data_IF_148338395083
#
_entry.id   IF_148338395083
#
_cell.length_a   1.000
_cell.length_b   1.000
_cell.length_c   1.000
_cell.angle_alpha   90.00
_cell.angle_beta   90.00
_cell.angle_gamma   90.00
#
_symmetry.space_group_name_H-M   'P 1'
#
loop_
_entity.id
_entity.type
_entity.pdbx_description
1 polymer ?
#
# COMPACT_ATOMS: atom_id res chain seq x y z
N UNK A 1 -42.18 -23.87 -59.10
CA UNK A 1 -40.53 -23.77 -59.48
C UNK A 1 -39.94 -23.99 -58.56
N UNK A 2 -39.47 -25.51 -58.14
CA UNK A 2 -38.59 -25.80 -56.99
C UNK A 2 -36.99 -24.84 -57.29
N UNK A 3 -37.06 -24.10 -56.27
CA UNK A 3 -35.60 -23.67 -56.42
C UNK A 3 -34.65 -24.38 -55.60
N UNK A 4 -34.24 -25.13 -56.68
CA UNK A 4 -32.82 -26.06 -56.49
C UNK A 4 -31.55 -25.08 -56.33
N UNK A 5 -31.24 -24.93 -55.04
CA UNK A 5 -29.81 -24.33 -54.21
C UNK A 5 -28.42 -25.17 -55.34
N UNK A 6 -28.19 -24.60 -56.63
CA UNK A 6 -27.42 -24.78 -57.07
C UNK A 6 -25.80 -24.05 -56.36
N UNK A 7 -24.55 -25.05 -56.04
CA UNK A 7 -23.24 -25.11 -55.52
C UNK A 7 -22.77 -23.52 -56.17
N UNK A 8 -22.94 -23.28 -57.35
CA UNK A 8 -22.76 -22.25 -57.95
C UNK A 8 -23.16 -21.10 -57.23
N UNK A 9 -24.11 -20.94 -57.03
CA UNK A 9 -24.96 -19.91 -56.66
C UNK A 9 -24.32 -19.50 -54.64
N UNK A 10 -24.10 -20.37 -53.83
CA UNK A 10 -23.47 -21.05 -52.41
C UNK A 10 -22.21 -20.28 -52.82
N UNK A 11 -21.47 -20.43 -53.88
CA UNK A 11 -19.80 -19.78 -54.16
C UNK A 11 -20.12 -18.74 -54.42
N UNK A 12 -20.58 -17.98 -55.43
CA UNK A 12 -21.11 -16.79 -55.13
C UNK A 12 -21.30 -15.77 -54.21
N UNK A 13 -22.17 -16.55 -53.13
CA UNK A 13 -22.78 -15.87 -52.21
C UNK A 13 -21.53 -15.91 -51.35
N UNK A 14 -20.65 -16.71 -51.38
CA UNK A 14 -19.54 -17.51 -49.98
C UNK A 14 -18.43 -15.81 -50.73
N UNK A 15 -18.20 -15.59 -52.26
CA UNK A 15 -16.70 -15.30 -52.58
C UNK A 15 -17.25 -13.47 -53.00
N UNK A 16 -18.67 -13.18 -52.18
CA UNK A 16 -18.57 -11.57 -52.10
C UNK A 16 -19.25 -11.49 -50.61
N UNK A 17 -19.53 -12.10 -49.69
CA UNK A 17 -19.48 -12.03 -48.59
C UNK A 17 -18.74 -12.13 -47.28
N UNK A 18 -17.41 -12.93 -47.70
CA UNK A 18 -16.86 -13.48 -46.74
C UNK A 18 -15.91 -12.57 -46.18
N UNK A 19 -15.87 -10.93 -46.68
CA UNK A 19 -15.08 -9.90 -46.52
C UNK A 19 -16.05 -9.03 -45.27
N UNK A 20 -17.49 -9.49 -45.29
CA UNK A 20 -18.18 -9.07 -44.44
C UNK A 20 -18.78 -9.94 -43.10
N UNK A 21 -18.45 -11.07 -43.07
CA UNK A 21 -18.36 -12.14 -42.31
C UNK A 21 -17.08 -12.20 -41.03
N UNK A 22 -15.76 -11.40 -42.22
CA UNK A 22 -14.44 -11.58 -41.38
C UNK A 22 -14.71 -10.07 -40.33
N UNK A 23 -15.22 -8.84 -41.48
CA UNK A 23 -15.98 -7.92 -40.65
C UNK A 23 -16.82 -7.67 -39.11
N UNK A 24 -17.63 -9.06 -39.04
CA UNK A 24 -17.97 -9.00 -38.46
C UNK A 24 -18.06 -9.98 -37.00
N UNK A 25 -16.86 -10.78 -37.65
CA UNK A 25 -16.15 -11.64 -36.27
C UNK A 25 -15.10 -11.15 -35.70
N UNK A 26 -14.56 -10.04 -36.36
CA UNK A 26 -13.82 -8.72 -35.86
C UNK A 26 -14.11 -8.20 -34.51
N UNK A 27 -15.96 -7.57 -35.22
CA UNK A 27 -16.60 -6.79 -34.26
C UNK A 27 -17.25 -7.54 -33.26
N UNK A 28 -17.11 -8.77 -33.69
CA UNK A 28 -17.64 -9.51 -32.78
C UNK A 28 -16.47 -10.08 -31.10
N UNK A 29 -15.68 -10.38 -31.93
CA UNK A 29 -13.96 -10.38 -30.93
C UNK A 29 -14.23 -9.50 -30.09
N UNK A 30 -13.86 -8.20 -30.94
CA UNK A 30 -14.13 -7.09 -30.25
C UNK A 30 -15.29 -6.28 -29.01
N UNK A 31 -16.16 -7.05 -29.32
CA UNK A 31 -17.39 -6.67 -28.32
C UNK A 31 -17.31 -7.78 -27.24
N UNK A 32 -16.71 -8.77 -27.83
CA UNK A 32 -16.87 -10.13 -26.52
C UNK A 32 -15.68 -9.73 -25.81
N UNK A 33 -14.59 -9.19 -26.12
CA UNK A 33 -13.20 -8.45 -25.44
C UNK A 33 -13.62 -7.70 -24.87
N UNK A 34 -13.88 -6.40 -25.24
CA UNK A 34 -14.64 -5.26 -24.15
C UNK A 34 -15.68 -5.37 -23.32
N UNK A 35 -17.02 -6.84 -23.66
CA UNK A 35 -17.25 -7.57 -22.54
C UNK A 35 -16.55 -7.92 -20.96
N UNK A 36 -15.47 -8.49 -21.61
CA UNK A 36 -14.86 -9.27 -21.06
C UNK A 36 -14.08 -8.26 -20.09
N UNK A 37 -13.48 -7.46 -20.65
CA UNK A 37 -12.37 -6.80 -20.07
C UNK A 37 -13.12 -5.57 -19.07
N UNK A 38 -14.64 -5.38 -19.22
CA UNK A 38 -15.39 -4.54 -18.30
C UNK A 38 -16.00 -5.30 -17.69
N UNK A 39 -16.39 -6.58 -17.78
CA UNK A 39 -17.27 -7.42 -16.58
C UNK A 39 -15.96 -8.34 -15.81
N UNK A 40 -14.80 -8.14 -16.36
CA UNK A 40 -14.06 -8.94 -14.97
C UNK A 40 -13.92 -7.90 -14.07
N UNK A 41 -14.01 -8.61 -13.13
CA UNK A 41 -13.59 -7.81 -11.32
C UNK A 41 -12.48 -8.13 -11.16
N UNK A 42 -12.02 -7.00 -11.46
CA UNK A 42 -10.98 -6.22 -11.06
C UNK A 42 -10.93 -5.94 -9.60
N UNK A 43 -9.47 -6.40 -9.07
CA UNK A 43 -9.13 -6.13 -7.42
C UNK A 43 -9.25 -4.42 -7.48
N UNK A 44 -9.99 -3.94 -6.70
CA UNK A 44 -9.84 -2.60 -6.21
C UNK A 44 -8.68 -2.14 -5.20
N UNK A 45 -8.15 -0.99 -5.39
CA UNK A 45 -7.40 -0.14 -4.34
C UNK A 45 -7.61 -0.89 -2.92
N UNK A 46 -8.26 -0.22 -2.61
CA UNK A 46 -8.44 -1.38 -0.96
C UNK A 46 -8.59 -2.46 -1.24
N UNK A 47 -8.33 -3.36 -2.41
CA UNK A 47 -8.44 -4.68 -1.83
C UNK A 47 -6.45 -5.24 -2.07
N UNK A 48 -5.62 -4.36 -2.87
CA UNK A 48 -4.57 -4.83 -3.21
C UNK A 48 -3.47 -3.74 -2.30
N UNK A 49 -3.24 -4.54 -1.40
CA UNK A 49 -2.26 -4.06 -0.76
C UNK A 49 -0.72 -3.75 -1.04
N UNK A 50 -0.16 -2.26 -1.37
CA UNK A 50 0.83 -2.83 -2.54
C UNK A 50 2.06 -2.09 -1.31
N UNK A 51 3.09 -2.85 -1.50
CA UNK A 51 3.97 -2.44 -0.77
C UNK A 51 5.59 -2.28 -1.47
N UNK A 52 6.21 -0.52 -1.16
CA UNK A 52 7.58 -0.46 -2.20
C UNK A 52 8.50 -0.14 -1.40
N UNK A 53 9.39 -0.71 -2.15
CA UNK A 53 11.17 -0.47 -1.70
C UNK A 53 11.14 0.79 -2.26
N UNK A 54 11.75 1.92 -1.81
CA UNK A 54 12.30 3.57 -2.11
C UNK A 54 13.72 3.37 -2.60
N UNK A 55 14.31 3.99 -3.31
CA UNK A 55 15.77 4.56 -3.90
C UNK A 55 16.41 4.74 -2.16
N UNK A 56 17.21 4.57 -1.90
CA UNK A 56 18.46 4.14 -1.07
C UNK A 56 18.55 3.08 0.11
N UNK A 57 17.60 2.04 -0.57
CA UNK A 57 17.37 0.52 0.60
C UNK A 57 18.32 -0.42 -0.88
N UNK A 58 18.08 -1.51 0.06
CA UNK A 58 17.92 -2.90 -1.37
C UNK A 58 17.03 -4.01 -0.19
N UNK A 59 16.66 -4.98 -1.44
CA UNK A 59 15.65 -5.87 -0.43
C UNK A 59 15.89 -7.41 -0.77
N UNK A 60 16.12 -8.05 -0.15
CA UNK A 60 16.12 -9.45 -0.20
C UNK A 60 14.84 -10.41 -0.66
N UNK A 61 15.26 -11.24 -1.10
CA UNK A 61 13.63 -12.80 -1.68
C UNK A 61 13.08 -12.73 -0.25
N UNK A 62 12.86 -12.12 1.32
CA UNK A 62 11.73 -12.26 2.04
C UNK A 62 11.14 -11.36 1.75
N UNK A 63 11.38 -9.75 1.60
CA UNK A 63 10.18 -8.53 0.82
C UNK A 63 9.53 -9.40 -0.53
N UNK A 64 10.56 -10.24 -1.23
CA UNK A 64 9.17 -10.38 -2.63
C UNK A 64 8.40 -11.38 -2.12
N UNK A 65 8.43 -12.09 -1.08
CA UNK A 65 7.55 -13.06 -0.27
C UNK A 65 6.43 -12.71 0.48
N UNK A 66 6.53 -11.37 0.29
CA UNK A 66 5.53 -10.73 0.90
C UNK A 66 4.05 -11.08 0.11
N UNK A 67 4.14 -10.87 -1.08
CA UNK A 67 3.12 -11.47 -1.82
C UNK A 67 2.35 -12.82 -1.48
N UNK A 68 3.46 -13.63 -0.89
CA UNK A 68 2.57 -15.08 0.02
C UNK A 68 2.08 -14.53 1.23
N UNK A 69 1.78 -13.60 1.88
CA UNK A 69 1.21 -13.49 3.07
C UNK A 69 -0.42 -13.32 2.83
N UNK A 70 -0.86 -13.83 1.72
CA UNK A 70 -2.52 -13.37 1.49
C UNK A 70 -2.69 -14.94 2.46
N UNK A 71 -3.80 -14.53 3.52
CA UNK A 71 -4.28 -15.79 4.38
C UNK A 71 -3.56 -16.06 5.52
N UNK A 72 -2.38 -15.36 5.92
CA UNK A 72 -1.70 -15.62 6.72
C UNK A 72 -1.78 -14.93 8.37
N UNK A 73 -2.65 -14.44 8.52
CA UNK A 73 -3.52 -13.55 9.63
C UNK A 73 -2.87 -12.23 9.48
N UNK A 74 -2.73 -11.91 8.57
CA UNK A 74 -1.63 -10.54 8.51
C UNK A 74 -2.37 -9.37 8.54
N UNK A 75 -3.59 -9.89 7.05
CA UNK A 75 -4.11 -8.88 6.28
C UNK A 75 -5.71 -9.19 6.93
N UNK A 76 -6.76 -8.61 7.14
CA UNK A 76 -7.95 -8.52 7.01
C UNK A 76 -8.39 -9.49 5.60
N UNK A 77 -9.55 -10.21 5.27
CA UNK A 77 -10.41 -10.72 3.77
C UNK A 77 -10.54 -9.90 3.27
N UNK A 78 -10.42 -8.69 3.65
CA UNK A 78 -10.70 -7.13 2.35
C UNK A 78 -9.65 -7.17 1.36
N UNK A 79 -7.86 -8.04 1.96
CA UNK A 79 -7.16 -7.49 1.09
C UNK A 79 -7.26 -9.25 0.39
N UNK A 80 -6.71 -8.78 -1.20
CA UNK A 80 -7.04 -9.50 -1.90
C UNK A 80 -6.33 -10.01 -3.01
N UNK A 81 -4.83 -9.19 -3.01
CA UNK A 81 -3.69 -9.20 -3.55
C UNK A 81 -2.91 -8.67 -2.47
N UNK A 82 -1.49 -9.26 -2.72
CA UNK A 82 -0.08 -8.38 -2.06
C UNK A 82 0.38 -8.29 -3.22
N UNK A 83 1.13 -6.74 -3.45
CA UNK A 83 2.02 -7.12 -4.52
C UNK A 83 2.96 -6.20 -3.32
N UNK A 84 4.63 -6.24 -4.31
CA UNK A 84 5.88 -6.20 -4.34
C UNK A 84 6.34 -5.17 -5.08
N UNK A 85 6.89 -4.39 -4.66
CA UNK A 85 7.19 -3.42 -6.00
C UNK A 85 8.58 -2.61 -5.36
N UNK A 86 10.01 -3.43 -5.84
CA UNK A 86 11.35 -2.57 -5.42
C UNK A 86 11.40 -1.59 -6.53
N UNK A 87 11.21 -0.14 -6.04
CA UNK A 87 11.35 1.23 -7.05
C UNK A 87 13.31 1.26 -7.03
N UNK A 88 13.83 0.62 -6.79
CA UNK A 88 15.77 1.04 -7.21
C UNK A 88 15.95 -0.18 -7.81
N UNK A 89 15.31 -1.18 -8.65
CA UNK A 89 15.63 -1.60 -9.87
C UNK A 89 15.63 -0.69 -11.24
N UNK A 90 14.69 0.22 -11.25
CA UNK A 90 14.35 1.38 -12.09
C UNK A 90 15.26 2.30 -12.61
N UNK A 91 16.41 2.72 -11.63
CA UNK A 91 17.32 3.99 -12.20
C UNK A 91 16.89 5.24 -12.26
N UNK A 92 16.12 5.28 -13.82
CA UNK A 92 15.55 6.72 -14.27
C UNK A 92 13.93 6.45 -14.55
N UNK A 93 13.12 4.48 -14.50
CA UNK A 93 12.23 4.89 -14.62
C UNK A 93 11.23 4.75 -13.28
N UNK A 94 12.03 4.74 -11.99
CA UNK A 94 11.90 4.62 -10.81
C UNK A 94 10.70 5.67 -10.05
N UNK A 95 10.89 6.92 -10.35
CA UNK A 95 10.29 7.73 -9.88
C UNK A 95 8.75 8.09 -10.75
N UNK A 96 9.17 7.70 -12.18
CA UNK A 96 7.55 7.32 -13.18
C UNK A 96 7.10 6.38 -12.56
N UNK A 97 7.53 4.96 -12.34
CA UNK A 97 6.79 4.15 -11.61
C UNK A 97 6.31 4.61 -10.60
N UNK A 98 6.35 5.05 -9.41
CA UNK A 98 5.96 5.62 -8.47
C UNK A 98 4.72 6.79 -8.50
N UNK A 99 5.13 7.60 -9.42
CA UNK A 99 4.66 8.46 -9.70
C UNK A 99 2.83 8.01 -10.67
N UNK A 100 3.30 6.90 -11.54
CA UNK A 100 1.88 6.36 -11.74
C UNK A 100 1.55 5.44 -11.11
N UNK A 101 1.74 4.69 -9.84
CA UNK A 101 0.88 3.94 -9.13
C UNK A 101 0.41 4.98 -8.01
N UNK A 102 1.06 5.62 -7.45
CA UNK A 102 0.34 7.03 -7.02
C UNK A 102 -0.60 7.93 -7.46
N UNK A 103 -0.79 8.05 -8.73
CA UNK A 103 -1.45 9.13 -9.57
C UNK A 103 -2.60 7.94 -9.60
N UNK A 104 -2.90 6.50 -9.48
CA UNK A 104 -3.95 5.82 -10.06
C UNK A 104 -4.27 5.07 -8.07
N UNK A 105 -3.97 5.91 -6.95
CA UNK A 105 -4.13 5.41 -5.40
C UNK A 105 -3.71 4.02 -5.61
N UNK A 106 -2.69 4.08 -6.04
CA UNK A 106 -2.27 2.00 -5.61
C UNK A 106 -1.08 2.96 -4.88
N UNK A 107 -1.06 1.93 -3.66
CA UNK A 107 -0.02 2.22 -2.58
C UNK A 107 -0.50 1.95 -1.36
N UNK A 108 0.20 1.53 -0.23
CA UNK A 108 0.03 1.36 1.34
C UNK A 108 1.02 1.62 2.07
N UNK A 109 1.92 1.03 1.52
CA UNK A 109 3.35 1.24 2.77
C UNK A 109 4.58 1.23 1.55
N UNK A 110 5.64 1.90 2.17
CA UNK A 110 6.40 2.42 1.65
C UNK A 110 8.01 2.29 2.50
N UNK A 111 9.28 1.48 1.95
CA UNK A 111 10.24 1.34 3.07
C UNK A 111 10.94 2.64 1.90
N UNK A 112 11.77 3.19 3.37
CA UNK A 112 12.33 4.17 2.80
C UNK A 112 14.03 4.12 4.36
N UNK A 113 15.42 4.42 3.71
CA UNK A 113 15.56 4.86 4.94
C UNK A 113 16.21 6.30 5.19
N UNK A 114 16.36 6.42 6.54
CA UNK A 114 16.35 7.65 7.14
C UNK A 114 17.89 8.24 7.12
N UNK A 115 18.59 8.14 6.18
CA UNK A 115 19.99 8.14 5.89
C UNK A 115 20.48 8.96 4.89
N UNK A 116 21.25 10.38 4.91
CA UNK A 116 21.81 11.42 4.22
C UNK A 116 21.68 10.30 2.85
N UNK A 117 21.16 11.34 1.71
CA UNK A 117 21.69 10.61 0.29
C UNK A 117 22.47 11.91 -0.32
N UNK A 118 23.73 11.30 -0.46
CA UNK A 118 24.94 12.50 -0.33
C UNK A 118 24.78 12.79 -2.34
N UNK A 119 23.62 11.88 -3.18
CA UNK A 119 23.76 12.36 -4.71
C UNK A 119 23.13 12.94 -4.91
N UNK A 120 21.88 13.98 -3.63
CA UNK A 120 20.84 14.79 -3.86
C UNK A 120 21.33 16.08 -3.35
N UNK A 121 21.14 17.30 -3.68
CA UNK A 121 21.03 18.55 -2.63
C UNK A 121 20.43 19.35 -2.92
N UNK A 122 19.43 19.43 -1.89
CA UNK A 122 18.68 20.82 -1.44
C UNK A 122 18.97 21.70 -0.93
N UNK A 123 18.31 23.11 -0.79
CA UNK A 123 18.69 24.45 -0.42
C UNK A 123 17.54 24.54 0.70
N UNK A 124 18.11 25.10 2.07
CA UNK A 124 17.07 25.57 3.21
C UNK A 124 16.15 27.04 2.81
N UNK A 125 15.86 27.38 3.82
CA UNK A 125 14.90 28.90 3.67
C UNK A 125 16.23 30.13 3.70
N UNK A 126 16.81 29.98 4.07
CA UNK A 126 18.29 30.67 3.86
C UNK A 126 19.22 30.33 3.03
N UNK A 127 18.73 29.59 2.04
CA UNK A 127 19.97 29.01 0.72
C UNK A 127 21.09 28.43 0.93
N UNK A 128 20.98 27.78 1.69
CA UNK A 128 22.35 26.94 2.55
C UNK A 128 21.84 25.52 1.83
N UNK A 129 23.05 24.98 0.93
CA UNK A 129 22.58 23.70 0.72
C UNK A 129 22.79 22.30 2.07
N UNK A 130 22.06 21.38 1.77
CA UNK A 130 22.44 20.71 2.61
C UNK A 130 21.97 19.37 1.63
N UNK A 131 21.85 18.01 2.09
CA UNK A 131 22.08 16.68 1.48
C UNK A 131 20.57 16.09 2.23
N UNK A 132 19.19 15.80 1.44
CA UNK A 132 18.29 15.10 2.29
C UNK A 132 18.53 13.58 2.53
N UNK A 133 17.63 13.06 3.46
CA UNK A 133 17.64 11.79 3.40
C UNK A 133 16.97 11.29 2.66
N UNK A 134 17.51 10.00 2.17
CA UNK A 134 16.25 9.09 1.35
C UNK A 134 14.99 9.39 1.26
N UNK A 135 14.73 9.32 2.68
CA UNK A 135 13.10 9.37 3.70
C UNK A 135 12.50 11.31 3.43
N UNK A 136 13.52 11.92 3.20
CA UNK A 136 13.22 13.10 2.76
C UNK A 136 12.34 13.57 1.86
N UNK A 137 13.80 13.04 0.65
CA UNK A 137 13.56 12.88 -0.47
C UNK A 137 12.17 12.18 -1.24
N UNK A 138 11.30 11.45 -0.39
CA UNK A 138 10.14 10.85 -0.27
C UNK A 138 9.70 11.84 -0.30
N UNK A 139 9.21 12.17 0.59
CA UNK A 139 8.36 13.23 1.55
C UNK A 139 8.50 14.66 0.58
N UNK A 140 9.21 14.81 0.10
CA UNK A 140 9.15 16.45 -0.86
C UNK A 140 8.65 16.27 -1.94
N UNK A 141 7.82 14.72 -2.37
CA UNK A 141 7.36 14.58 -3.83
C UNK A 141 6.04 14.44 -2.85
N UNK A 142 5.96 13.23 -2.13
CA UNK A 142 4.90 12.80 -1.89
C UNK A 142 4.15 13.08 -0.24
N UNK A 143 4.45 14.00 0.35
CA UNK A 143 3.91 13.93 1.54
C UNK A 143 2.83 13.96 1.87
N UNK A 144 1.91 15.29 0.90
CA UNK A 144 0.51 15.03 0.85
C UNK A 144 -0.38 13.64 1.09
N UNK A 145 0.59 12.90 0.89
CA UNK A 145 -0.25 11.02 0.43
C UNK A 145 0.40 10.26 1.61
N UNK A 146 1.49 10.92 2.07
CA UNK A 146 1.77 10.45 3.72
C UNK A 146 0.84 10.41 4.92
N UNK A 147 0.84 9.51 5.79
CA UNK A 147 0.05 9.43 6.73
C UNK A 147 0.77 10.27 7.67
N UNK A 148 0.26 11.25 8.22
CA UNK A 148 0.90 12.05 9.56
C UNK A 148 0.21 11.49 10.61
N UNK A 149 1.34 10.61 11.17
CA UNK A 149 1.37 9.47 12.57
C UNK A 149 0.96 9.98 13.76
N UNK A 150 0.48 11.10 14.36
CA UNK A 150 -0.28 11.43 15.24
C UNK A 150 -1.21 11.37 14.99
N UNK A 151 -2.20 11.98 13.67
CA UNK A 151 -3.22 12.46 13.12
C UNK A 151 -4.05 10.63 12.70
N UNK A 152 -3.27 10.36 12.20
CA UNK A 152 -3.45 8.91 11.83
C UNK A 152 -3.85 7.87 12.98
N UNK A 153 -3.16 7.74 13.82
CA UNK A 153 -3.59 6.97 15.10
C UNK A 153 -4.65 7.15 15.64
N UNK A 154 -4.72 8.70 15.83
CA UNK A 154 -6.17 9.39 16.52
C UNK A 154 -6.92 9.16 15.76
N UNK A 155 -7.18 8.96 14.54
CA UNK A 155 -8.71 8.82 13.48
C UNK A 155 -8.75 7.41 13.67
N UNK A 156 -7.73 6.33 13.76
CA UNK A 156 -8.17 5.67 14.05
C UNK A 156 -8.93 4.91 15.50
N UNK A 157 -8.27 5.64 16.31
CA UNK A 157 -9.06 5.60 17.69
C UNK A 157 -10.28 5.89 17.69
N UNK A 158 -10.86 7.29 17.33
CA UNK A 158 -11.86 7.81 16.61
C UNK A 158 -13.13 6.52 15.96
N UNK A 159 -12.12 5.70 14.58
CA UNK A 159 -12.49 4.85 13.82
C UNK A 159 -13.32 3.67 14.65
N UNK A 160 -12.62 3.37 16.01
CA UNK A 160 -12.54 2.21 16.84
C UNK A 160 -13.57 2.55 17.83
N UNK A 161 -13.24 3.51 18.35
CA UNK A 161 -14.57 4.31 19.37
C UNK A 161 -16.28 3.99 19.33
N UNK A 162 -16.01 4.14 17.22
CA UNK A 162 -16.99 4.09 16.92
C UNK A 162 -18.12 3.01 16.66
N UNK A 163 -17.48 1.95 17.00
CA UNK A 163 -17.55 0.74 17.45
C UNK A 163 -17.80 -0.38 18.65
N UNK A 164 -16.75 0.28 19.81
CA UNK A 164 -16.85 -0.19 20.97
C UNK A 164 -17.28 1.16 21.96
N UNK A 165 -18.29 1.86 22.05
CA UNK A 165 -19.20 2.13 22.06
C UNK A 165 -18.59 3.73 23.06
N UNK A 166 -17.59 4.44 22.00
CA UNK A 166 -16.71 5.63 22.30
C UNK A 166 -15.38 5.17 23.35
N UNK A 167 -14.99 3.46 24.23
CA UNK A 167 -13.63 3.36 24.22
C UNK A 167 -13.21 1.99 23.78
N UNK A 168 -12.04 2.49 22.73
CA UNK A 168 -11.92 1.10 22.40
C UNK A 168 -11.07 -0.08 23.00
N UNK A 169 -10.58 0.74 23.55
CA UNK A 169 -9.27 0.02 24.60
C UNK A 169 -10.13 -1.58 25.45
N UNK A 170 -11.48 -0.66 26.02
CA UNK A 170 -12.47 -1.66 27.14
C UNK A 170 -13.58 -1.86 26.82
N UNK A 171 -14.08 -0.98 26.05
CA UNK A 171 -15.40 -1.51 25.04
C UNK A 171 -15.73 -2.55 24.79
N UNK A 172 -17.37 -3.06 24.69
CA UNK A 172 -17.53 -4.27 23.84
C UNK A 172 -17.98 -3.99 22.93
N UNK A 173 -17.81 -4.63 21.97
CA UNK A 173 -18.03 -4.27 20.22
C UNK A 173 -19.27 -3.99 20.09
N UNK A 174 -19.84 -2.98 19.42
CA UNK A 174 -21.70 -3.14 18.88
C UNK A 174 -21.66 -3.45 17.58
N UNK A 175 -21.82 -5.00 18.20
CA UNK A 175 -21.91 -6.16 16.53
C UNK A 175 -23.05 -5.79 15.82
N UNK A 176 -24.17 -4.98 16.61
CA UNK A 176 -25.78 -4.41 15.90
C UNK A 176 -25.03 -2.73 15.13
N UNK A 177 -24.33 -2.28 15.45
CA UNK A 177 -23.83 -1.19 14.07
C UNK A 177 -22.29 -2.02 13.32
N UNK A 178 -21.88 -2.81 13.56
CA UNK A 178 -20.64 -3.38 12.57
C UNK A 178 -21.36 -3.78 12.03
N UNK A 179 -22.75 -4.46 11.76
CA UNK A 179 -23.07 -5.28 10.83
C UNK A 179 -24.37 -4.23 10.26
N UNK A 180 -24.45 -3.31 10.36
CA UNK A 180 -25.48 -2.51 9.64
C UNK A 180 -24.06 -1.56 8.52
N UNK A 181 -23.19 -1.43 9.00
CA UNK A 181 -22.26 -0.36 8.00
C UNK A 181 -21.77 -1.33 7.34
N UNK A 182 -21.23 -2.64 7.79
CA UNK A 182 -20.80 -3.67 6.79
C UNK A 182 -21.85 -3.83 5.67
N UNK A 183 -23.41 -4.23 6.12
CA UNK A 183 -24.31 -4.34 5.36
C UNK A 183 -24.90 -3.06 4.36
N UNK A 184 -24.43 -1.41 4.81
CA UNK A 184 -24.25 -0.74 4.23
C UNK A 184 -23.18 -0.51 3.02
N UNK A 185 -22.16 -0.87 3.64
CA UNK A 185 -20.53 -0.70 2.59
C UNK A 185 -21.02 -1.77 1.54
N UNK A 186 -21.59 -3.07 1.89
CA UNK A 186 -21.30 -4.04 0.62
C UNK A 186 -22.32 -3.89 -0.37
N UNK A 187 -23.41 -3.38 0.12
CA UNK A 187 -23.78 -2.50 -1.26
C UNK A 187 -24.13 -1.40 -1.36
N UNK A 188 -23.45 -0.06 -1.25
CA UNK A 188 -22.78 0.78 -2.01
C UNK A 188 -21.77 0.41 -3.11
N UNK A 189 -21.39 -0.50 -2.53
CA UNK A 189 -20.20 -1.08 -3.75
C UNK A 189 -20.40 -2.02 -4.38
N UNK A 190 -21.36 -2.32 -4.18
CA UNK A 190 -21.93 -3.82 -4.97
C UNK A 190 -21.02 -5.36 -5.38
N UNK A 191 -20.53 -5.22 -3.73
CA UNK A 191 -19.35 -6.16 -3.57
C UNK A 191 -20.55 -7.78 -3.87
N UNK A 192 -19.72 -8.22 -5.12
CA UNK A 192 -19.79 -9.89 -5.67
C UNK A 192 -19.20 -10.64 -5.30
N UNK A 193 -18.83 -10.91 -3.62
CA UNK A 193 -18.42 -11.62 -2.46
C UNK A 193 -19.65 -11.68 -2.09
N UNK A 194 -20.49 -10.90 -1.31
CA UNK A 194 -21.85 -11.45 -0.94
C UNK A 194 -23.28 -11.04 -1.27
N UNK A 195 -23.56 -12.22 -2.26
CA UNK A 195 -24.59 -12.05 -3.15
C UNK A 195 -25.69 -12.39 -2.32
N UNK A 196 -25.63 -13.48 -1.16
CA UNK A 196 -26.80 -14.43 -0.50
C UNK A 196 -26.78 -14.36 1.04
N UNK A 197 -28.08 -14.68 1.41
CA UNK A 197 -27.30 -13.71 3.13
C UNK A 197 -26.73 -15.04 3.80
N UNK A 198 -26.32 -16.57 3.80
CA UNK A 198 -25.46 -16.86 3.67
C UNK A 198 -24.25 -16.53 3.68
N UNK A 199 -23.45 -16.31 2.35
CA UNK A 199 -22.12 -15.07 2.41
C UNK A 199 -22.13 -14.20 3.35
N UNK A 200 -23.39 -13.51 3.45
CA UNK A 200 -23.35 -12.19 4.17
C UNK A 200 -23.04 -12.54 5.47
N UNK A 201 -23.56 -13.84 6.06
CA UNK A 201 -23.55 -14.28 7.76
C UNK A 201 -22.00 -14.36 7.55
N UNK A 202 -21.77 -15.55 6.60
CA UNK A 202 -20.08 -15.55 6.66
C UNK A 202 -19.17 -13.98 6.64
N UNK A 203 -19.21 -13.45 5.96
CA UNK A 203 -18.78 -12.05 5.94
C UNK A 203 -18.85 -11.22 6.92
N UNK A 204 -19.72 -11.15 7.74
CA UNK A 204 -20.18 -10.60 8.93
C UNK A 204 -19.11 -11.20 10.07
N UNK A 205 -19.09 -12.53 10.06
CA UNK A 205 -17.92 -13.15 10.98
C UNK A 205 -16.51 -12.18 10.55
N UNK A 206 -16.41 -12.70 9.65
CA UNK A 206 -14.86 -12.34 8.67
C UNK A 206 -14.56 -10.41 8.86
N UNK A 207 -15.94 -9.92 8.79
CA UNK A 207 -15.44 -8.04 9.39
C UNK A 207 -15.47 -8.11 10.88
N UNK A 208 -16.67 -8.86 11.74
CA UNK A 208 -16.24 -8.48 13.26
C UNK A 208 -14.74 -9.26 13.38
N UNK A 209 -14.39 -10.00 13.07
CA UNK A 209 -12.49 -9.91 13.23
C UNK A 209 -11.96 -9.56 12.61
N UNK A 210 -11.86 -8.59 11.51
CA UNK A 210 -11.29 -7.03 11.11
C UNK A 210 -11.22 -6.14 11.85
N UNK A 211 -12.43 -5.54 12.36
CA UNK A 211 -12.44 -4.41 13.55
C UNK A 211 -11.79 -5.01 14.59
N UNK A 212 -11.64 -6.01 14.87
CA UNK A 212 -11.00 -6.89 16.07
C UNK A 212 -9.43 -6.74 16.05
N UNK A 213 -8.96 -7.35 14.96
CA UNK A 213 -7.61 -7.59 14.63
C UNK A 213 -7.06 -5.88 14.68
N UNK A 214 -7.98 -4.69 13.97
CA UNK A 214 -7.41 -3.13 14.03
C UNK A 214 -7.74 -2.66 15.42
N UNK A 215 -8.27 -3.12 16.41
CA UNK A 215 -8.07 -3.03 17.92
C UNK A 215 -6.75 -3.32 18.42
N UNK A 216 -6.86 -4.45 17.95
CA UNK A 216 -5.31 -5.16 18.56
C UNK A 216 -4.02 -4.62 17.67
N UNK A 217 -4.49 -4.17 17.09
CA UNK A 217 -3.44 -3.54 15.94
C UNK A 217 -3.08 -2.37 16.54
N UNK A 218 -3.74 -1.24 16.92
CA UNK A 218 -3.73 0.36 17.32
C UNK A 218 -2.98 -0.67 18.81
N UNK A 219 -3.61 -1.12 19.97
CA UNK A 219 -3.41 -1.78 21.05
C UNK A 219 -1.68 -1.92 21.07
N UNK A 220 -1.75 -3.11 20.41
CA UNK A 220 -0.23 -3.02 20.33
C UNK A 220 1.07 -2.12 19.60
N UNK A 221 0.44 -1.65 18.25
CA UNK A 221 1.52 -0.93 18.24
C UNK A 221 1.88 0.29 19.77
N UNK A 222 0.59 0.93 20.12
CA UNK A 222 0.83 1.99 21.04
C UNK A 222 2.01 1.27 21.95
N UNK A 223 1.53 -0.12 22.17
CA UNK A 223 2.71 -0.53 23.17
C UNK A 223 4.24 -0.74 22.64
N UNK A 224 4.06 -1.10 21.45
CA UNK A 224 5.56 -0.68 20.69
C UNK A 224 6.36 0.30 20.84
N UNK A 225 5.31 1.59 20.39
CA UNK A 225 6.03 2.46 20.72
C UNK A 225 6.49 3.58 21.84
N UNK A 226 5.87 2.52 23.18
CA UNK A 226 5.84 2.84 24.67
C UNK A 226 6.81 2.00 25.29
N UNK A 227 7.31 1.12 24.76
CA UNK A 227 8.33 0.10 24.92
C UNK A 227 9.52 0.79 23.72
N UNK A 228 9.06 1.53 23.00
CA UNK A 228 10.43 1.79 22.10
C UNK A 228 11.29 0.92 21.06
N UNK A 229 10.21 0.27 21.06
CA UNK A 229 10.97 -0.92 19.69
C UNK A 229 10.72 -0.36 18.28
N UNK A 230 9.77 0.51 18.34
CA UNK A 230 9.53 1.33 16.94
C UNK A 230 9.22 3.15 17.70
N UNK A 231 10.19 3.98 16.76
CA UNK A 231 9.64 5.62 17.05
C UNK A 231 8.71 6.11 15.90
N UNK A 232 8.11 7.20 15.95
CA UNK A 232 7.81 8.51 15.27
C UNK A 232 8.98 9.07 14.63
N UNK A 233 8.97 9.03 13.27
CA UNK A 233 10.06 10.32 12.81
C UNK A 233 9.47 11.42 12.49
N UNK A 234 9.88 12.20 13.45
CA UNK A 234 9.11 13.70 12.74
C UNK A 234 10.45 14.33 11.60
N UNK A 235 9.96 14.56 10.70
CA UNK A 235 10.53 15.34 9.07
C UNK A 235 9.93 16.51 9.34
N UNK A 236 11.57 17.65 8.84
CA UNK A 236 10.97 18.78 8.38
C UNK A 236 11.23 19.18 7.02
N UNK A 237 10.73 19.48 6.53
CA UNK A 237 10.36 20.05 4.72
C UNK A 237 10.43 21.06 4.31
N UNK A 238 10.99 21.66 3.46
CA UNK A 238 11.28 23.57 3.39
C UNK A 238 10.55 23.10 1.77
N UNK A 239 9.30 23.23 1.69
CA UNK A 239 9.20 23.40 0.47
C UNK A 239 8.62 24.67 -0.12
N UNK A 240 8.61 24.96 -1.43
CA UNK A 240 8.44 26.34 -1.98
C UNK A 240 7.09 26.42 -3.24
N UNK A 241 6.13 27.58 -2.58
CA UNK A 241 4.98 27.90 -3.10
C UNK A 241 5.12 28.10 -4.80
N UNK A 242 4.82 27.16 -5.70
CA UNK A 242 5.15 27.31 -7.25
C UNK A 242 4.75 28.50 -7.69
N UNK A 243 3.41 28.94 -7.16
CA UNK A 243 3.09 30.61 -7.64
C UNK A 243 3.48 32.04 -7.07
N UNK A 244 3.66 31.73 -5.61
CA UNK A 244 4.29 32.73 -4.74
C UNK A 244 5.46 33.32 -4.11
N UNK A 245 6.47 32.06 -4.75
CA UNK A 245 7.95 31.89 -4.11
C UNK A 245 8.45 31.50 -2.81
N UNK A 246 7.08 31.96 -1.84
CA UNK A 246 7.31 31.89 -0.46
C UNK A 246 7.88 30.03 0.08
N UNK A 247 8.78 29.98 0.55
CA UNK A 247 9.22 29.26 1.40
C UNK A 247 8.21 28.62 2.64
N UNK A 248 7.45 27.40 2.29
CA UNK A 248 6.82 26.60 3.87
C UNK A 248 7.55 25.96 4.15
N UNK A 249 7.66 26.28 5.69
CA UNK A 249 8.41 24.78 6.20
C UNK A 249 7.25 23.76 6.85
N UNK A 250 7.36 23.01 6.94
CA UNK A 250 6.83 22.26 6.86
C UNK A 250 6.93 20.52 8.08
N UNK A 251 6.80 20.61 9.46
CA UNK A 251 7.37 19.58 10.12
C UNK A 251 6.43 18.62 10.66
N UNK A 252 6.30 17.42 9.97
CA UNK A 252 5.51 16.29 11.16
C UNK A 252 6.22 15.51 11.28
N UNK A 253 5.30 14.31 11.25
CA UNK A 253 6.33 12.62 12.11
C UNK A 253 5.11 11.86 10.95
N UNK A 254 6.07 11.64 10.19
CA UNK A 254 5.34 11.16 8.86
C UNK A 254 5.86 9.91 8.62
N UNK A 255 6.30 9.14 9.20
CA UNK A 255 7.29 7.99 9.01
C UNK A 255 7.31 7.11 10.34
N UNK A 256 7.43 5.55 10.50
CA UNK A 256 7.76 4.88 11.69
C UNK A 256 9.49 4.39 11.63
N UNK A 257 9.45 4.86 12.33
CA UNK A 257 11.35 4.19 12.41
C UNK A 257 10.89 2.57 13.01
N UNK A 258 11.21 1.59 11.93
CA UNK A 258 11.18 -0.04 12.36
C UNK A 258 12.52 -0.21 12.87
N UNK A 259 13.77 0.58 13.04
CA UNK A 259 15.12 -0.08 13.93
C UNK A 259 15.36 0.88 14.26
N UNK A 260 15.04 2.06 15.63
CA UNK A 260 15.66 3.04 16.30
C UNK A 260 16.86 2.52 16.82
N UNK A 261 17.22 1.51 17.11
CA UNK A 261 18.45 0.41 18.07
C UNK A 261 18.54 -0.79 17.69
N UNK A 262 18.84 -1.21 16.70
CA UNK A 262 19.58 -2.56 16.71
C UNK A 262 18.29 -4.02 17.18
N UNK A 263 17.29 -3.59 17.62
CA UNK A 263 16.54 -4.33 18.21
C UNK A 263 15.48 -5.06 17.44
N UNK A 264 15.68 -4.51 16.27
CA UNK A 264 14.75 -5.01 15.04
C UNK A 264 15.92 -5.28 14.07
N UNK A 265 17.17 -5.96 14.20
CA UNK A 265 18.28 -6.17 13.55
C UNK A 265 17.74 -7.34 12.19
N UNK A 266 16.97 -8.24 12.62
CA UNK A 266 16.27 -9.12 11.19
C UNK A 266 15.27 -8.43 10.67
N UNK A 267 15.21 -7.21 10.56
CA UNK A 267 14.81 -6.48 9.08
C UNK A 267 15.32 -6.30 7.95
N UNK A 268 16.28 -6.44 8.21
CA UNK A 268 17.40 -6.10 7.31
C UNK A 268 17.34 -7.34 6.65
N UNK A 269 17.03 -8.91 6.63
CA UNK A 269 16.83 -9.89 6.25
C UNK A 269 15.20 -9.44 5.19
N UNK A 270 14.72 -8.59 5.41
CA UNK A 270 13.29 -7.77 4.14
C UNK A 270 14.23 -6.98 3.25
N UNK A 271 14.70 -5.85 4.30
CA UNK A 271 15.17 -4.05 3.66
C UNK A 271 16.06 -4.01 4.51
N UNK A 272 17.34 -3.98 3.65
CA UNK A 272 18.52 -3.02 3.88
C UNK A 272 19.14 -2.13 3.59
N UNK A 273 20.19 -1.15 4.19
CA UNK A 273 21.26 -0.43 3.23
C UNK A 273 22.11 -1.30 3.43
N UNK A 274 23.49 -0.39 2.94
CA UNK A 274 25.31 -0.62 3.87
C UNK A 274 25.42 0.58 3.99
N UNK A 275 25.78 0.29 5.73
CA UNK A 275 26.41 0.83 6.36
C UNK A 275 28.11 1.13 5.70
N UNK A 276 29.25 1.86 6.14
CA UNK A 276 30.25 1.70 6.35
C UNK A 276 30.80 1.90 7.78
N UNK A 277 31.39 0.70 8.37
CA UNK A 277 31.88 0.49 9.43
C UNK A 277 33.53 0.39 9.86
N UNK A 278 34.41 1.26 10.79
CA UNK A 278 35.46 0.24 10.86
C UNK A 278 35.52 -1.06 11.33
N UNK A 279 36.74 -1.78 11.28
CA UNK A 279 36.64 -3.30 11.48
C UNK A 279 38.32 -2.98 12.87
N UNK A 280 38.43 -4.24 13.36
CA UNK A 280 39.64 -4.34 14.33
C UNK A 280 40.94 -3.55 14.07
N UNK A 281 40.88 -3.48 12.81
CA UNK A 281 42.80 -2.61 12.31
C UNK A 281 42.29 -1.17 11.52
N UNK A 282 41.23 -0.57 12.02
CA UNK A 282 40.62 0.84 11.63
C UNK A 282 40.42 0.44 9.83
N UNK A 283 40.35 -0.28 9.64
CA UNK A 283 39.70 -0.70 8.14
C UNK A 283 38.35 -0.39 7.34
N UNK A 284 38.04 0.60 6.55
CA UNK A 284 36.25 0.71 6.22
C UNK A 284 35.75 -0.88 5.35
N UNK A 285 34.71 -1.82 6.04
CA UNK A 285 33.92 -1.92 5.25
C UNK A 285 32.69 -2.10 5.34
N UNK A 286 32.24 -1.77 4.35
CA UNK A 286 30.39 -2.04 3.91
C UNK A 286 29.57 -3.24 4.83
N UNK A 287 28.88 -3.20 5.22
CA UNK A 287 27.86 -3.99 6.09
C UNK A 287 26.19 -3.84 6.15
N UNK A 288 25.98 -4.81 5.63
CA UNK A 288 24.45 -4.59 5.11
C UNK A 288 23.81 -4.30 7.10
N UNK A 289 22.76 -3.41 6.99
CA UNK A 289 22.09 -2.67 8.08
C UNK A 289 20.47 -2.65 8.02
N UNK A 290 19.54 -2.55 9.20
CA UNK A 290 18.19 -1.81 8.89
C UNK A 290 18.16 -1.66 9.90
N UNK A 291 19.15 -0.27 10.39
CA UNK A 291 19.48 1.12 11.19
C UNK A 291 18.58 2.00 10.79
N UNK A 292 17.44 2.86 11.60
CA UNK A 292 16.53 3.60 10.63
C UNK A 292 16.29 3.46 9.60
N UNK A 293 15.75 2.32 8.94
CA UNK A 293 14.78 1.72 8.19
C UNK A 293 13.14 2.09 8.72
N UNK A 294 12.67 3.35 7.67
CA UNK A 294 11.46 3.74 8.20
C UNK A 294 10.55 3.23 7.13
N UNK A 295 9.41 3.36 7.81
CA UNK A 295 8.12 2.83 7.01
C UNK A 295 7.26 4.11 6.56
N UNK A 296 6.70 4.52 5.54
CA UNK A 296 5.68 5.56 5.36
C UNK A 296 4.52 4.83 5.31
N UNK A 297 3.34 5.13 5.67
CA UNK A 297 2.00 4.68 5.58
C UNK A 297 1.61 5.64 4.22
N UNK A 298 1.26 4.96 2.93
CA UNK A 298 0.59 5.95 2.39
C UNK A 298 -1.08 6.24 2.65
N UNK A 299 -1.39 7.14 2.36
CA UNK A 299 -3.04 7.68 3.37
C UNK A 299 -3.66 8.54 1.68
N UNK A 300 -4.23 8.25 0.35
CA UNK A 300 -4.54 8.95 -0.21
C UNK A 300 -5.85 9.92 0.00
N UNK A 301 -6.17 9.85 1.31
CA UNK A 301 -7.33 10.56 1.57
C UNK A 301 -8.64 10.47 0.99
N UNK A 302 -9.03 9.27 0.27
CA UNK A 302 -10.21 9.10 -0.16
C UNK A 302 -11.23 8.33 0.42
N UNK A 303 -11.87 9.00 1.09
CA UNK A 303 -13.32 8.42 1.64
C UNK A 303 -14.18 7.04 1.15
N UNK A 304 -13.22 7.19 -0.06
CA UNK A 304 -14.17 5.47 -0.63
C UNK A 304 -13.90 4.45 0.10
N UNK A 305 -12.93 4.55 0.14
CA UNK A 305 -11.68 2.98 0.70
C UNK A 305 -10.78 3.63 1.99
N UNK A 306 -11.65 4.43 2.71
CA UNK A 306 -11.20 4.74 4.52
C UNK A 306 -11.39 3.32 5.13
N UNK A 307 -12.37 2.22 4.79
CA UNK A 307 -12.37 1.28 5.73
C UNK A 307 -11.16 0.54 5.49
N UNK A 308 -10.75 0.28 4.74
CA UNK A 308 -9.07 -0.61 4.50
C UNK A 308 -7.63 0.38 4.71
N UNK A 309 -7.70 1.32 5.29
CA UNK A 309 -6.87 2.20 5.51
C UNK A 309 -5.83 1.77 6.52
N UNK A 310 -6.48 1.20 7.41
CA UNK A 310 -6.08 0.47 8.63
C UNK A 310 -5.08 -0.67 8.89
N UNK A 311 -5.04 -1.45 7.21
CA UNK A 311 -4.06 -2.41 6.83
C UNK A 311 -2.75 -1.92 7.13
N UNK A 312 -2.51 -1.17 6.69
CA UNK A 312 -1.13 -0.69 7.01
C UNK A 312 -0.69 -0.67 8.63
N UNK A 313 -1.41 -0.44 9.42
CA UNK A 313 -0.69 -0.62 10.71
C UNK A 313 -0.65 -2.37 11.30
N UNK A 314 -1.33 -2.91 10.37
CA UNK A 314 -1.62 -4.44 10.67
C UNK A 314 -0.18 -4.96 10.33
N UNK A 315 -0.03 -4.86 9.11
CA UNK A 315 1.05 -5.21 8.22
C UNK A 315 2.76 -4.77 9.05
N UNK A 316 2.68 -3.30 9.91
CA UNK A 316 3.59 -2.71 10.76
C UNK A 316 3.59 -3.67 11.55
N UNK A 317 2.99 -4.07 12.35
CA UNK A 317 2.86 -5.13 13.77
C UNK A 317 3.13 -6.70 12.89
N UNK A 318 2.84 -6.63 11.63
CA UNK A 318 3.40 -7.94 11.53
C UNK A 318 4.98 -8.02 11.36
N UNK A 319 5.45 -7.04 10.48
CA UNK A 319 6.82 -6.78 10.73
C UNK A 319 7.82 -6.50 12.09
N UNK A 320 6.98 -6.03 13.43
CA UNK A 320 7.65 -6.11 14.04
C UNK A 320 7.84 -6.98 14.86
N UNK A 321 6.64 -7.84 14.72
CA UNK A 321 6.68 -9.10 15.35
C UNK A 321 7.65 -10.18 14.88
N UNK A 322 7.80 -10.20 13.57
CA UNK A 322 8.76 -11.18 12.79
C UNK A 322 9.92 -10.62 12.70
N UNK A 323 10.59 -9.31 13.09
CA UNK A 323 11.53 -8.79 13.10
C UNK A 323 12.36 -8.87 13.91
N UNK A 324 11.38 -9.08 15.29
CA UNK A 324 11.79 -9.07 16.62
C UNK A 324 12.15 -10.85 17.30
N UNK A 325 11.04 -11.83 16.56
CA UNK A 325 10.89 -12.89 16.95
C UNK A 325 12.24 -14.42 16.27
N UNK A 326 13.28 -13.66 15.68
CA UNK A 326 14.67 -14.31 15.61
C UNK A 326 15.52 -14.02 16.58
N UNK A 327 15.27 -15.12 17.54
CA UNK A 327 16.26 -15.61 18.16
C UNK A 327 16.99 -16.74 17.95
#
# INVERSE_FOLDING_TARGET
MDAKITKKRLNILLSYDWIKIILLAVAAILVWSLIFTMTATRVTPAQNFTIFNYTGTSVTDRFNSYSSLKGKDVFSYEILEISTTDITTGKNYSETLLQTRTATEEGDALFAANVENEEVSYADPNGEAYHPTYLQQFLYSYYSIAAEMDKYLEEMEVYLDNYYNGDYKAGVADTAKIEQDFRARIKRFKDKRFKNETQIQKGLKDELTRIENYRKALVDFNGYLEDGYVELTETTLYLQNSSTGETLTLTGKYSINLCPDERMKNLKNDVYYYKTVKDENDEEKTVPTAEDINIVLLDFHNDKYAYSRWEGLCFVNYLIRTSLAAE
#
